data_IF_018701588952
#
_entry.id   IF_018701588952
#
_cell.length_a   1.000
_cell.length_b   1.000
_cell.length_c   1.000
_cell.angle_alpha   90.00
_cell.angle_beta   90.00
_cell.angle_gamma   90.00
#
_symmetry.space_group_name_H-M   'P 1'
#
loop_
_entity.id
_entity.type
_entity.pdbx_description
1 polymer ?
#
# COMPACT_ATOMS: atom_id res chain seq x y z
N UNK A 1 3.94 -22.13 -2.71
CA UNK A 1 4.89 -20.75 -2.41
C UNK A 1 5.26 -21.83 -0.80
N UNK A 2 4.87 -21.92 0.26
CA UNK A 2 5.61 -22.62 1.11
C UNK A 2 6.72 -23.12 1.13
N UNK A 3 6.23 -24.45 0.71
CA UNK A 3 7.44 -25.33 0.12
C UNK A 3 8.63 -25.07 -0.50
N UNK A 4 8.37 -23.76 -1.72
CA UNK A 4 9.41 -23.34 -2.30
C UNK A 4 10.49 -22.58 -1.33
N UNK A 5 9.53 -21.68 -0.29
CA UNK A 5 10.10 -20.71 0.32
C UNK A 5 11.50 -21.80 1.40
N UNK A 6 10.76 -22.70 1.83
CA UNK A 6 11.71 -23.70 2.86
C UNK A 6 12.91 -24.44 1.71
N UNK A 7 12.69 -25.10 0.61
CA UNK A 7 13.40 -25.38 -0.14
C UNK A 7 14.79 -24.32 -0.38
N UNK A 8 14.45 -22.99 -0.80
CA UNK A 8 15.35 -22.24 -1.19
C UNK A 8 16.03 -21.53 0.22
N UNK A 9 15.62 -21.81 1.38
CA UNK A 9 15.93 -21.08 2.47
C UNK A 9 18.01 -20.91 2.76
N UNK A 10 17.98 -21.47 1.86
CA UNK A 10 19.78 -21.49 1.60
C UNK A 10 20.30 -20.10 0.84
N UNK A 11 19.09 -20.02 0.09
CA UNK A 11 19.82 -18.73 -1.27
C UNK A 11 18.93 -17.20 -0.46
N UNK A 12 18.83 -17.17 0.82
CA UNK A 12 18.91 -15.86 1.48
C UNK A 12 20.10 -14.85 1.53
N UNK A 13 20.08 -13.95 0.74
CA UNK A 13 21.23 -12.71 0.77
C UNK A 13 20.91 -12.11 2.82
N UNK A 14 21.63 -12.11 3.36
CA UNK A 14 22.21 -12.15 4.43
C UNK A 14 21.97 -10.96 4.97
N UNK A 15 22.10 -9.82 3.70
CA UNK A 15 22.55 -8.30 3.52
C UNK A 15 21.03 -7.87 3.17
N UNK A 16 20.35 -8.35 3.00
CA UNK A 16 19.00 -7.90 2.35
C UNK A 16 17.89 -8.38 3.61
N UNK A 17 18.75 -9.42 4.36
CA UNK A 17 17.70 -9.91 5.59
C UNK A 17 18.11 -9.30 6.57
N UNK A 18 19.43 -8.23 6.67
CA UNK A 18 19.53 -7.63 7.81
C UNK A 18 19.24 -5.71 7.62
N UNK A 19 19.23 -5.43 6.78
CA UNK A 19 18.34 -4.50 6.25
C UNK A 19 17.31 -4.32 6.38
N UNK A 20 16.11 -5.06 6.06
CA UNK A 20 15.00 -5.76 6.33
C UNK A 20 14.01 -5.88 7.79
N UNK A 21 15.38 -6.47 8.82
CA UNK A 21 14.89 -6.66 10.16
C UNK A 21 15.23 -5.36 10.69
N UNK A 22 16.43 -4.46 10.39
CA UNK A 22 16.81 -3.18 11.05
C UNK A 22 15.71 -2.51 10.63
N UNK A 23 15.17 -2.06 9.52
CA UNK A 23 13.94 -1.47 8.71
C UNK A 23 12.95 -1.47 9.54
N UNK A 24 12.31 -2.68 9.92
CA UNK A 24 11.10 -3.00 10.78
C UNK A 24 11.18 -2.55 12.29
N UNK A 25 12.47 -3.18 12.50
CA UNK A 25 12.88 -2.62 14.35
C UNK A 25 12.57 -1.08 14.29
N UNK A 26 13.75 -0.50 13.14
CA UNK A 26 13.06 1.13 13.70
C UNK A 26 11.71 1.44 13.47
N UNK A 27 11.04 1.21 12.17
CA UNK A 27 9.91 1.38 12.53
C UNK A 27 8.64 1.30 13.10
N UNK A 28 8.85 -0.03 14.41
CA UNK A 28 8.11 -0.35 15.08
C UNK A 28 8.76 0.93 16.69
N UNK A 29 9.80 0.55 16.24
CA UNK A 29 10.10 1.89 17.96
C UNK A 29 9.77 3.06 17.61
N UNK A 30 9.68 3.02 16.59
CA UNK A 30 9.54 5.13 15.99
C UNK A 30 8.05 5.26 16.38
N UNK A 31 7.19 4.22 15.46
CA UNK A 31 5.70 3.96 15.70
C UNK A 31 5.24 3.91 17.25
N UNK A 32 5.99 3.14 18.07
CA UNK A 32 5.61 2.74 19.48
C UNK A 32 6.06 3.73 20.77
N UNK A 33 7.22 4.38 20.18
CA UNK A 33 7.50 6.05 20.62
C UNK A 33 6.79 6.96 20.79
N UNK A 34 6.21 6.98 19.55
CA UNK A 34 5.74 8.23 19.40
C UNK A 34 3.93 8.20 20.65
N UNK A 35 3.67 6.46 19.47
CA UNK A 35 2.20 6.54 20.38
C UNK A 35 2.53 6.69 22.23
N UNK A 36 3.36 6.14 22.64
CA UNK A 36 3.75 6.51 24.46
C UNK A 36 4.05 7.49 24.48
N UNK A 37 4.07 8.38 23.61
CA UNK A 37 5.00 10.09 24.20
C UNK A 37 3.84 10.98 23.55
N UNK A 38 2.95 10.71 23.09
CA UNK A 38 1.69 11.50 22.11
C UNK A 38 1.22 12.71 22.83
N UNK A 39 1.30 12.51 24.17
CA UNK A 39 1.22 13.74 25.01
C UNK A 39 2.25 15.35 24.66
N UNK A 40 3.16 14.33 24.50
CA UNK A 40 4.61 15.58 24.35
C UNK A 40 4.76 15.64 22.66
N UNK A 41 4.61 14.99 22.09
CA UNK A 41 4.94 15.11 20.54
C UNK A 41 3.42 14.99 19.83
N UNK A 42 3.06 16.01 19.80
CA UNK A 42 1.60 16.30 18.92
C UNK A 42 1.75 16.45 17.10
N UNK A 43 2.95 16.21 16.67
CA UNK A 43 3.66 16.02 15.64
C UNK A 43 2.76 14.21 15.10
N UNK A 44 2.39 14.52 13.85
CA UNK A 44 2.38 12.61 12.98
C UNK A 44 3.41 13.03 12.19
N UNK A 45 4.67 12.20 12.77
CA UNK A 45 6.04 11.68 12.08
C UNK A 45 5.80 10.73 10.62
N UNK A 46 5.80 11.04 9.64
CA UNK A 46 5.67 10.26 8.44
C UNK A 46 6.86 9.56 8.59
N UNK A 47 7.08 8.68 9.45
CA UNK A 47 8.43 7.53 9.46
C UNK A 47 8.51 7.08 8.16
N UNK A 48 7.48 6.27 7.77
CA UNK A 48 7.17 5.10 6.79
C UNK A 48 8.17 5.77 5.52
N UNK A 49 7.67 7.30 5.17
CA UNK A 49 8.62 8.07 4.30
C UNK A 49 10.43 8.44 4.56
N UNK A 50 10.30 8.80 5.55
CA UNK A 50 12.04 9.12 6.18
C UNK A 50 12.41 7.64 6.26
N UNK A 51 12.16 6.75 6.37
CA UNK A 51 12.60 6.00 6.59
C UNK A 51 12.82 5.12 4.61
N UNK A 52 12.00 5.17 3.91
CA UNK A 52 12.63 4.85 2.60
C UNK A 52 13.31 5.65 1.91
N UNK A 53 13.41 7.51 1.99
CA UNK A 53 14.45 8.15 2.09
C UNK A 53 15.71 7.88 2.47
N UNK A 54 16.12 7.40 3.73
CA UNK A 54 17.23 7.10 4.27
C UNK A 54 17.95 5.61 4.05
N UNK A 55 16.91 5.11 3.63
CA UNK A 55 17.37 3.09 3.19
C UNK A 55 17.78 3.92 2.06
N UNK A 56 17.18 4.80 0.82
CA UNK A 56 17.44 4.93 -0.59
C UNK A 56 18.59 5.38 -0.49
N UNK A 57 18.53 6.17 -0.02
CA UNK A 57 20.29 7.40 0.53
C UNK A 57 21.30 6.47 1.14
N UNK A 58 21.14 5.61 1.48
CA UNK A 58 22.28 3.82 1.95
C UNK A 58 22.50 3.53 1.16
N UNK A 59 21.81 2.82 0.28
CA UNK A 59 21.76 2.07 -1.06
C UNK A 59 22.53 2.58 -2.08
N UNK A 60 21.98 3.87 -1.55
CA UNK A 60 22.82 4.82 -2.87
C UNK A 60 24.26 5.23 -2.84
N UNK A 61 24.54 5.67 -2.01
CA UNK A 61 26.03 5.94 -1.03
C UNK A 61 26.80 4.66 -0.97
N UNK A 62 26.28 3.78 -0.62
CA UNK A 62 27.08 2.43 -0.37
C UNK A 62 26.83 1.46 -1.67
N UNK A 63 26.79 1.61 -2.50
CA UNK A 63 26.70 1.06 -4.01
C UNK A 63 26.21 -0.64 -3.59
N UNK A 64 24.72 -0.50 -2.90
CA UNK A 64 24.88 -1.75 -1.95
C UNK A 64 24.18 -2.86 -3.03
N UNK A 65 24.05 -2.01 -4.13
CA UNK A 65 23.41 -3.01 -5.70
C UNK A 65 24.94 -3.68 -6.30
N UNK A 66 25.75 -2.98 -6.45
CA UNK A 66 26.75 -3.59 -7.51
C UNK A 66 27.82 -4.44 -6.21
N UNK A 67 28.13 -3.92 -4.56
CA UNK A 67 28.71 -4.61 -3.70
C UNK A 67 28.32 -5.63 -3.06
N UNK A 68 26.90 -5.99 -3.09
CA UNK A 68 26.30 -6.96 -2.28
C UNK A 68 25.05 -7.60 -2.62
N UNK A 69 24.83 -7.22 -4.25
CA UNK A 69 24.52 -7.80 -4.97
C UNK A 69 22.55 -7.90 -4.41
N UNK A 70 21.98 -6.41 -4.10
CA UNK A 70 20.81 -6.26 -3.58
C UNK A 70 20.11 -5.72 -4.51
N UNK A 71 19.04 -6.27 -4.65
CA UNK A 71 17.95 -6.05 -5.88
C UNK A 71 17.11 -4.65 -5.23
N UNK A 72 17.44 -3.36 -6.31
CA UNK A 72 16.94 -2.14 -5.75
C UNK A 72 15.79 -1.77 -6.90
N UNK A 73 15.25 -0.91 -6.70
CA UNK A 73 14.29 -0.49 -7.62
C UNK A 73 14.01 -0.20 -8.89
N UNK A 74 15.24 0.01 -9.19
CA UNK A 74 15.80 0.75 -10.46
C UNK A 74 15.23 2.09 -11.07
N UNK A 75 14.90 2.13 -12.05
CA UNK A 75 14.64 3.28 -12.56
C UNK A 75 12.42 3.37 -13.11
N UNK A 76 12.50 4.60 -12.46
CA UNK A 76 10.99 4.87 -12.12
C UNK A 76 10.65 5.49 -13.35
N UNK A 77 9.99 5.05 -14.44
CA UNK A 77 9.87 5.99 -15.60
C UNK A 77 8.85 7.27 -15.07
N UNK A 78 9.14 8.21 -15.79
CA UNK A 78 8.87 9.74 -15.22
C UNK A 78 7.34 9.88 -16.47
N UNK A 79 6.43 10.43 -15.50
CA UNK A 79 5.34 10.80 -16.24
C UNK A 79 4.23 9.41 -15.91
N UNK A 80 2.66 9.83 -16.65
CA UNK A 80 1.35 9.28 -16.86
C UNK A 80 1.52 8.19 -17.67
N UNK A 81 1.57 6.45 -17.97
CA UNK A 81 1.71 6.10 -18.92
C UNK A 81 0.56 6.86 -19.98
N UNK A 82 0.73 6.83 -20.90
CA UNK A 82 -0.31 6.83 -22.34
C UNK A 82 -1.70 5.54 -21.84
N UNK A 83 -2.23 6.21 -22.04
CA UNK A 83 -4.23 5.55 -21.57
C UNK A 83 -4.10 4.07 -22.88
N UNK A 84 -4.06 2.78 -22.35
CA UNK A 84 -4.17 1.63 -22.97
C UNK A 84 -5.64 0.91 -23.04
N UNK A 85 -6.49 0.66 -23.90
CA UNK A 85 -7.21 -0.58 -23.30
C UNK A 85 -6.52 -1.52 -22.90
N UNK A 86 -7.24 -2.32 -21.67
CA UNK A 86 -6.46 -3.75 -21.08
C UNK A 86 -6.75 -4.42 -22.25
N UNK A 87 -5.96 -5.88 -22.77
CA UNK A 87 -6.21 -7.02 -23.47
C UNK A 87 -7.27 -7.41 -23.60
N UNK A 88 -8.52 -7.88 -23.80
CA UNK A 88 -9.50 -8.71 -23.67
C UNK A 88 -9.53 -10.06 -23.37
N UNK A 89 -8.20 -10.44 -24.29
CA UNK A 89 -7.80 -11.76 -24.80
C UNK A 89 -7.29 -12.70 -23.85
N UNK A 90 -7.01 -11.50 -22.61
CA UNK A 90 -6.68 -13.07 -21.31
C UNK A 90 -7.66 -12.93 -20.17
N UNK A 91 -8.92 -12.08 -20.32
CA UNK A 91 -10.07 -11.87 -19.76
C UNK A 91 -10.60 -13.09 -19.39
N UNK A 92 -10.68 -14.24 -20.40
CA UNK A 92 -11.19 -15.87 -20.03
C UNK A 92 -10.36 -16.70 -18.54
N UNK A 93 -9.18 -15.91 -19.03
CA UNK A 93 -8.26 -16.89 -17.91
C UNK A 93 -7.89 -16.07 -16.64
N UNK A 94 -8.58 -14.91 -16.25
CA UNK A 94 -8.45 -13.96 -14.77
C UNK A 94 -9.95 -13.74 -14.50
N UNK A 95 -10.62 -14.15 -15.25
CA UNK A 95 -12.25 -14.01 -15.00
C UNK A 95 -12.70 -14.30 -13.51
N UNK A 96 -12.25 -15.58 -13.26
CA UNK A 96 -12.92 -16.15 -11.81
C UNK A 96 -12.08 -15.66 -11.11
N UNK A 97 -10.62 -15.29 -10.55
CA UNK A 97 -9.64 -14.82 -9.70
C UNK A 97 -10.21 -13.37 -9.57
N UNK A 98 -10.39 -12.38 -10.65
CA UNK A 98 -10.72 -11.03 -10.60
C UNK A 98 -11.75 -10.82 -9.96
N UNK A 99 -12.94 -11.64 -10.43
CA UNK A 99 -14.12 -11.62 -9.43
C UNK A 99 -14.39 -11.72 -7.85
N UNK A 100 -13.60 -12.63 -7.60
CA UNK A 100 -12.91 -12.65 -6.20
C UNK A 100 -11.99 -11.62 -5.93
N UNK A 101 -11.22 -10.74 -6.10
CA UNK A 101 -10.50 -10.03 -5.95
C UNK A 101 -11.64 -8.09 -6.29
N UNK A 102 -12.55 -8.32 -7.19
CA UNK A 102 -13.56 -7.46 -7.12
C UNK A 102 -14.33 -7.40 -6.01
N UNK A 103 -15.01 -8.64 -5.43
CA UNK A 103 -16.12 -8.93 -4.28
C UNK A 103 -15.09 -8.13 -3.00
N UNK A 104 -13.47 -9.01 -2.47
CA UNK A 104 -13.16 -8.49 -1.86
C UNK A 104 -13.18 -7.30 -1.39
N UNK A 105 -12.18 -6.42 -2.55
CA UNK A 105 -12.17 -5.47 -2.44
C UNK A 105 -13.30 -4.21 -2.41
N UNK A 106 -14.24 -4.67 -2.82
CA UNK A 106 -15.95 -3.89 -2.74
C UNK A 106 -16.31 -4.25 -0.98
N UNK A 107 -16.22 -5.41 -0.60
CA UNK A 107 -16.72 -5.28 0.42
C UNK A 107 -15.58 -4.99 2.09
N UNK A 108 -14.34 -4.71 1.63
CA UNK A 108 -13.61 -3.84 2.00
C UNK A 108 -13.75 -2.28 2.53
N UNK A 109 -14.07 -1.66 1.07
CA UNK A 109 -14.41 -0.75 0.86
C UNK A 109 -15.69 -0.30 1.49
N UNK A 110 -16.73 -1.18 1.09
CA UNK A 110 -18.21 -0.96 1.78
C UNK A 110 -17.99 -0.51 3.81
N UNK A 111 -17.33 -1.80 3.71
CA UNK A 111 -16.94 -2.10 5.45
C UNK A 111 -16.42 -1.23 6.27
N UNK A 112 -15.58 -0.20 5.67
CA UNK A 112 -14.97 0.86 6.00
C UNK A 112 -15.88 2.09 5.70
N UNK A 113 -16.42 2.48 5.13
CA UNK A 113 -17.75 3.70 4.74
C UNK A 113 -18.21 3.29 5.81
N UNK A 114 -19.09 2.03 5.98
CA UNK A 114 -20.02 1.83 7.03
C UNK A 114 -19.67 1.90 8.08
N UNK A 115 -18.62 1.33 8.72
CA UNK A 115 -17.88 1.92 9.86
C UNK A 115 -17.97 2.99 10.07
N UNK A 116 -17.84 4.00 9.04
CA UNK A 116 -17.10 5.39 8.94
C UNK A 116 -18.87 6.58 9.23
N UNK A 117 -20.03 5.81 8.46
CA UNK A 117 -21.52 6.37 8.52
C UNK A 117 -21.78 6.23 10.06
N UNK A 118 -21.37 4.91 10.41
CA UNK A 118 -21.88 5.16 12.09
C UNK A 118 -21.22 5.51 13.45
N UNK A 119 -19.56 6.12 12.92
CA UNK A 119 -18.63 6.57 14.06
C UNK A 119 -19.53 8.15 13.30
N UNK A 120 -19.42 8.64 12.54
CA UNK A 120 -19.75 9.89 12.39
C UNK A 120 -21.13 10.19 11.94
N UNK A 121 -22.52 9.58 11.92
CA UNK A 121 -23.58 9.81 12.22
C UNK A 121 -24.43 10.07 11.03
N UNK A 122 -23.63 9.47 9.81
CA UNK A 122 -24.09 9.75 8.62
C UNK A 122 -24.69 8.31 7.72
N UNK A 123 -25.42 8.43 6.57
CA UNK A 123 -26.25 7.29 5.98
C UNK A 123 -25.03 6.42 4.82
N UNK A 124 -24.87 5.97 4.13
CA UNK A 124 -23.88 5.30 3.08
C UNK A 124 -25.05 4.80 2.34
N UNK A 125 -24.94 5.39 1.00
CA UNK A 125 -25.51 4.28 -0.46
C UNK A 125 -24.95 3.30 -0.73
N UNK A 126 -25.20 1.88 -0.57
CA UNK A 126 -24.61 0.92 -0.92
C UNK A 126 -24.42 0.80 -2.56
N UNK A 127 -25.39 1.07 -3.44
CA UNK A 127 -25.65 1.24 -4.68
C UNK A 127 -24.51 1.92 -5.52
N UNK A 128 -24.52 3.35 -4.70
CA UNK A 128 -23.53 4.79 -5.09
C UNK A 128 -22.27 4.28 -4.78
N UNK A 129 -21.98 3.47 -3.71
CA UNK A 129 -20.22 3.12 -3.14
C UNK A 129 -20.03 1.87 -4.20
N UNK A 130 -20.84 0.75 -4.90
CA UNK A 130 -20.60 -0.12 -5.65
C UNK A 130 -20.14 0.87 -6.94
N UNK A 131 -20.83 1.70 -7.62
CA UNK A 131 -21.04 2.18 -8.69
C UNK A 131 -19.40 3.04 -8.71
N UNK A 132 -19.40 3.43 -7.52
CA UNK A 132 -18.12 4.43 -7.76
C UNK A 132 -16.74 3.61 -7.48
N UNK A 133 -16.83 2.39 -6.82
CA UNK A 133 -15.67 1.38 -6.72
C UNK A 133 -15.58 1.25 -7.81
N UNK A 134 -16.81 0.59 -8.88
CA UNK A 134 -16.49 -0.06 -10.01
C UNK A 134 -15.80 0.81 -11.00
N UNK A 135 -15.78 2.22 -11.18
CA UNK A 135 -15.06 3.22 -11.60
C UNK A 135 -13.94 3.86 -11.51
N UNK A 136 -13.52 3.78 -10.32
CA UNK A 136 -12.40 3.52 -9.57
C UNK A 136 -11.71 2.81 -9.61
N UNK A 137 -11.73 1.29 -10.20
CA UNK A 137 -11.07 0.33 -10.57
C UNK A 137 -10.96 0.11 -12.63
N UNK A 138 -11.84 0.59 -13.15
CA UNK A 138 -12.20 0.53 -14.48
C UNK A 138 -11.51 1.69 -15.14
N UNK A 139 -11.26 3.06 -14.70
CA UNK A 139 -10.93 4.33 -15.44
C UNK A 139 -9.22 3.96 -15.27
N UNK A 140 -8.34 3.46 -14.20
CA UNK A 140 -7.13 3.43 -13.71
C UNK A 140 -6.76 2.07 -14.83
N UNK A 141 -7.61 1.35 -14.98
CA UNK A 141 -6.51 0.09 -15.44
C UNK A 141 -6.18 0.29 -17.01
N UNK A 142 -6.96 1.73 -17.91
CA UNK A 142 -6.61 2.23 -18.94
C UNK A 142 -5.37 2.94 -18.77
N UNK A 143 -4.76 2.71 -17.90
CA UNK A 143 -2.96 3.33 -17.21
C UNK A 143 -2.37 2.44 -16.44
N UNK A 144 -2.71 1.05 -16.43
CA UNK A 144 -2.04 0.09 -16.08
C UNK A 144 -2.05 0.05 -14.25
N UNK A 145 -3.36 0.33 -14.11
CA UNK A 145 -2.92 0.89 -12.38
C UNK A 145 -3.54 -0.91 -12.34
N UNK A 146 -2.87 -1.32 -10.84
CA UNK A 146 -3.43 -2.37 -10.01
C UNK A 146 -5.00 -2.24 -9.08
N UNK A 147 -5.79 -2.75 -9.35
CA UNK A 147 -7.02 -2.93 -8.62
C UNK A 147 -6.44 -2.08 -7.01
N UNK A 148 -7.56 -1.48 -6.52
CA UNK A 148 -7.87 -0.70 -5.57
C UNK A 148 -8.95 -0.67 -4.60
N UNK A 149 -8.66 -0.84 -3.13
CA UNK A 149 -10.00 -1.12 -2.42
C UNK A 149 -9.34 0.05 -0.98
N UNK A 150 -10.32 -0.06 -0.09
CA UNK A 150 -10.25 0.59 1.15
C UNK A 150 -8.74 0.98 1.72
N UNK A 151 -8.23 1.81 1.75
CA UNK A 151 -7.16 2.43 2.51
C UNK A 151 -6.99 2.86 3.93
N UNK A 152 -7.48 2.08 5.03
CA UNK A 152 -8.11 1.40 6.24
C UNK A 152 -7.31 2.48 7.21
N UNK A 153 -5.44 2.54 7.15
CA UNK A 153 -4.74 3.12 7.92
C UNK A 153 -4.46 4.98 7.36
N UNK A 154 -4.65 4.54 6.18
CA UNK A 154 -4.72 6.34 5.60
C UNK A 154 -6.01 7.24 6.21
N UNK A 155 -7.32 5.96 6.25
CA UNK A 155 -9.40 7.03 6.25
C UNK A 155 -8.67 6.94 7.85
N UNK A 156 -8.04 6.37 8.90
CA UNK A 156 -7.75 6.27 10.11
C UNK A 156 -6.72 7.47 10.87
N UNK A 157 -5.58 7.83 10.02
CA UNK A 157 -4.80 8.61 10.29
C UNK A 157 -5.84 10.18 9.71
N UNK A 158 -6.41 10.43 8.56
CA UNK A 158 -7.39 11.18 8.27
C UNK A 158 -7.93 11.75 9.10
N UNK A 159 -9.31 11.12 9.75
CA UNK A 159 -9.60 10.93 10.91
C UNK A 159 -9.22 11.74 12.42
N UNK A 160 -8.05 10.78 12.57
CA UNK A 160 -7.16 11.45 13.35
C UNK A 160 -6.59 12.93 13.54
N UNK A 161 -6.52 13.61 12.52
CA UNK A 161 -6.27 15.10 12.02
C UNK A 161 -7.74 16.19 12.07
N UNK A 162 -9.07 15.19 12.43
CA UNK A 162 -9.83 16.27 12.64
C UNK A 162 -10.73 16.51 11.21
N UNK A 163 -10.06 15.93 9.92
CA UNK A 163 -10.61 16.29 8.88
C UNK A 163 -12.15 15.68 8.60
N UNK A 164 -12.82 15.91 7.50
CA UNK A 164 -14.53 16.10 7.98
C UNK A 164 -14.73 16.06 6.38
N UNK A 165 -14.06 16.60 5.38
CA UNK A 165 -14.00 16.33 3.94
C UNK A 165 -13.23 15.20 3.49
N UNK A 166 -13.51 15.49 1.90
CA UNK A 166 -12.37 14.58 0.88
C UNK A 166 -11.21 15.60 0.74
N UNK A 167 -11.37 17.02 0.94
CA UNK A 167 -10.14 17.87 1.19
C UNK A 167 -9.83 18.40 2.18
#
# INVERSE_FOLDING_TARGET
IYAYVFENIRSVQLEALLLSLLSIVVLVLVKELNEKFHRNIKVVLPIDLLLIIATSLACYYADMEYIYGIEVVGNIPKGLPPPKAPPMSVLPEVVTEAFGVALVGYVASLALAQGSAKKFKYTVDDNQEFLAHGLSNVIPSFFFCIPSAAAMGRTALLYSTGAKTQV
#
